data_IF_348952120199
#
_entry.id   IF_348952120199
#
_cell.length_a   1.000
_cell.length_b   1.000
_cell.length_c   1.000
_cell.angle_alpha   90.00
_cell.angle_beta   90.00
_cell.angle_gamma   90.00
#
_symmetry.space_group_name_H-M   'P 1'
#
loop_
_entity.id
_entity.type
_entity.pdbx_description
1 polymer ?
#
# COMPACT_ATOMS: atom_id res chain seq x y z
N UNK A 1 13.47 10.06 -2.19
CA UNK A 1 12.79 9.81 -1.11
C UNK A 1 11.99 8.05 -1.41
N UNK A 2 12.13 7.71 -0.28
CA UNK A 2 11.15 6.51 -0.98
C UNK A 2 10.26 6.06 -1.49
N UNK A 3 9.12 7.22 -1.69
CA UNK A 3 8.35 7.71 -2.35
C UNK A 3 8.32 7.79 -3.86
N UNK A 4 9.75 8.34 -4.25
CA UNK A 4 9.94 8.21 -5.21
C UNK A 4 10.31 6.63 -6.45
N UNK A 5 10.69 5.84 -5.60
CA UNK A 5 11.26 4.49 -5.50
C UNK A 5 10.15 3.84 -6.08
N UNK A 6 8.68 3.99 -5.16
CA UNK A 6 7.57 3.40 -5.39
C UNK A 6 6.96 4.19 -6.81
N UNK A 7 7.43 5.32 -7.48
CA UNK A 7 6.51 5.21 -8.79
C UNK A 7 7.13 5.46 -9.50
N UNK A 8 8.64 4.94 -9.67
CA UNK A 8 9.78 4.47 -10.48
C UNK A 8 9.47 2.90 -10.44
N UNK A 9 9.44 2.23 -9.41
CA UNK A 9 8.65 0.78 -9.53
C UNK A 9 7.59 0.49 -10.69
N UNK A 10 6.51 1.24 -10.33
CA UNK A 10 5.12 0.88 -10.73
C UNK A 10 5.42 1.58 -12.50
N UNK A 11 6.30 2.16 -13.00
CA UNK A 11 6.36 2.52 -14.00
C UNK A 11 6.79 1.56 -15.02
N UNK A 12 7.91 0.72 -14.44
CA UNK A 12 8.70 -0.25 -15.23
C UNK A 12 8.37 -1.74 -14.20
N UNK A 13 7.33 -3.01 -15.35
CA UNK A 13 6.98 -3.64 -15.00
C UNK A 13 8.53 -4.85 -14.85
N UNK A 14 9.55 -4.21 -14.16
CA UNK A 14 10.34 -4.59 -13.70
C UNK A 14 10.01 -5.38 -12.43
N UNK A 15 9.76 -6.45 -12.49
CA UNK A 15 9.59 -7.72 -11.32
C UNK A 15 10.02 -6.93 -9.80
N UNK A 16 9.36 -6.35 -9.60
CA UNK A 16 9.59 -5.89 -7.57
C UNK A 16 10.05 -7.25 -6.63
N UNK A 17 11.13 -7.07 -6.31
CA UNK A 17 11.38 -8.50 -5.48
C UNK A 17 10.48 -8.47 -4.30
N UNK A 18 9.91 -10.02 -4.34
CA UNK A 18 8.89 -10.80 -3.84
C UNK A 18 9.21 -9.68 -2.08
N UNK A 19 10.77 -9.92 -1.69
CA UNK A 19 11.02 -9.37 -0.11
C UNK A 19 10.95 -8.23 0.06
N UNK A 20 11.34 -7.28 -1.05
CA UNK A 20 11.01 -6.00 -1.01
C UNK A 20 9.40 -5.36 -0.45
N UNK A 21 8.77 -6.01 -1.75
CA UNK A 21 7.16 -6.11 -1.81
C UNK A 21 6.94 -6.37 -0.04
N UNK A 22 6.77 -7.52 0.31
CA UNK A 22 6.43 -7.85 1.62
C UNK A 22 7.00 -6.97 2.75
N UNK A 23 8.49 -6.39 3.09
CA UNK A 23 8.47 -5.29 3.44
C UNK A 23 7.80 -3.85 3.18
N UNK A 24 7.63 -3.63 2.37
CA UNK A 24 7.06 -2.33 2.27
C UNK A 24 4.96 -2.87 2.58
N UNK A 25 4.65 -3.66 2.60
CA UNK A 25 2.87 -4.57 3.42
C UNK A 25 3.58 -4.69 4.79
N UNK A 26 4.32 -5.10 4.89
CA UNK A 26 4.73 -4.85 6.89
C UNK A 26 4.33 -3.48 7.90
N UNK A 27 5.41 -2.90 6.53
CA UNK A 27 5.22 -1.15 6.86
C UNK A 27 4.41 -0.39 6.81
N UNK A 28 3.76 -0.78 5.53
CA UNK A 28 2.11 -0.33 5.84
C UNK A 28 1.55 -0.73 6.31
N UNK A 29 0.72 -1.93 6.93
CA UNK A 29 0.18 -2.00 7.84
C UNK A 29 0.60 -1.67 9.36
N UNK A 30 1.73 -1.44 9.81
CA UNK A 30 2.40 -1.26 10.79
C UNK A 30 1.94 -0.01 11.32
N UNK A 31 2.23 0.80 10.42
CA UNK A 31 1.76 2.47 10.49
C UNK A 31 -0.04 2.81 9.76
N UNK A 32 -0.47 1.61 9.22
CA UNK A 32 -2.23 1.70 9.24
C UNK A 32 -2.85 1.65 10.72
N UNK A 33 -1.55 0.75 11.39
CA UNK A 33 -2.56 0.61 12.91
C UNK A 33 -1.78 1.65 14.26
N UNK A 34 -1.03 2.05 13.55
CA UNK A 34 0.04 3.22 15.01
C UNK A 34 -0.09 4.31 14.43
N UNK A 35 -0.31 4.77 13.44
CA UNK A 35 -0.33 5.81 12.94
C UNK A 35 -2.00 6.11 12.33
N UNK A 36 -2.74 6.97 13.71
CA UNK A 36 -4.20 6.88 13.64
C UNK A 36 -4.29 8.58 12.66
N UNK A 37 -3.12 9.21 12.72
CA UNK A 37 -3.74 10.90 12.25
C UNK A 37 -3.29 10.26 10.20
N UNK A 38 -2.59 9.76 9.86
CA UNK A 38 -2.34 9.23 8.37
C UNK A 38 -3.04 7.70 8.02
N UNK A 39 -4.01 7.22 8.98
CA UNK A 39 -4.46 6.13 8.37
C UNK A 39 -4.80 6.16 7.44
N UNK A 40 -5.03 6.60 6.83
CA UNK A 40 -6.00 6.56 5.62
C UNK A 40 -4.77 6.71 4.44
N UNK A 41 -3.48 7.13 4.23
CA UNK A 41 -2.87 7.21 3.61
C UNK A 41 -1.78 5.83 3.63
N UNK A 42 -1.75 5.10 4.94
CA UNK A 42 -1.22 3.87 4.88
C UNK A 42 -2.26 2.59 4.22
N UNK A 43 -3.94 3.22 4.53
CA UNK A 43 -4.67 1.76 3.65
C UNK A 43 -4.69 2.52 2.30
N UNK A 44 -4.85 3.47 1.64
CA UNK A 44 -4.00 3.80 -0.11
C UNK A 44 -2.92 2.85 -0.36
N UNK A 45 -1.97 2.55 0.53
CA UNK A 45 -0.72 1.72 -0.04
C UNK A 45 -1.15 0.51 0.31
N UNK A 46 -1.60 -0.15 1.60
CA UNK A 46 -2.15 -1.55 1.26
C UNK A 46 -2.97 -1.72 -0.25
N UNK A 47 -3.89 -0.83 -0.54
CA UNK A 47 -5.20 -1.18 -1.47
C UNK A 47 -4.11 -1.15 -2.76
N UNK A 48 -3.05 -0.49 -2.94
CA UNK A 48 -2.22 -0.60 -3.90
C UNK A 48 -1.20 -1.46 -4.15
N UNK A 49 -0.69 -2.33 -3.12
CA UNK A 49 1.02 -3.06 -2.87
C UNK A 49 -0.41 -4.50 -3.08
N UNK A 50 -1.47 -4.89 -2.84
CA UNK A 50 -2.21 -5.67 -2.36
C UNK A 50 -2.98 -5.46 -3.92
N UNK A 51 -2.89 -4.78 -5.04
CA UNK A 51 -3.91 -4.80 -6.05
C UNK A 51 -5.38 -4.70 -5.96
N UNK A 52 -6.08 -3.92 -4.95
CA UNK A 52 -7.12 -4.38 -4.37
C UNK A 52 -8.04 -4.14 -5.36
N UNK A 53 -9.40 -4.31 -5.65
CA UNK A 53 -10.17 -4.17 -6.95
C UNK A 53 -11.25 -2.70 -6.36
N UNK A 54 -11.79 -2.10 -7.14
CA UNK A 54 -12.14 -1.48 -6.85
C UNK A 54 -13.63 -1.81 -6.20
N UNK A 55 -14.34 -2.97 -5.83
CA UNK A 55 -15.28 -3.33 -5.57
C UNK A 55 -14.45 -3.42 -3.95
N UNK A 56 -13.35 -4.36 -3.74
CA UNK A 56 -13.21 -4.39 -2.58
C UNK A 56 -12.84 -3.24 -1.86
N UNK A 57 -12.30 -1.95 -2.54
CA UNK A 57 -12.44 -0.96 -1.77
C UNK A 57 -13.59 -0.40 -1.14
N UNK A 58 -14.30 -0.30 -2.23
CA UNK A 58 -15.74 0.15 -1.65
C UNK A 58 -16.41 -0.54 -0.47
N UNK A 59 -16.31 -2.02 -0.65
CA UNK A 59 -16.48 -2.68 0.59
C UNK A 59 -15.73 -1.98 2.05
N UNK A 60 -14.68 -2.00 1.87
CA UNK A 60 -13.80 -1.37 2.69
C UNK A 60 -14.08 0.47 3.39
N UNK A 61 -14.47 0.86 2.25
CA UNK A 61 -14.83 2.20 2.26
C UNK A 61 -16.00 2.17 3.21
N UNK A 62 -16.94 1.21 2.96
CA UNK A 62 -18.07 1.04 3.86
C UNK A 62 -18.17 0.66 5.53
N UNK A 63 -17.44 -0.55 5.55
CA UNK A 63 -16.80 -0.76 6.60
C UNK A 63 -16.25 0.22 7.90
N UNK A 64 -15.69 1.17 7.36
CA UNK A 64 -14.78 2.04 8.02
C UNK A 64 -15.83 3.42 8.38
#
# INVERSE_FOLDING_TARGET
TIYRRLLEAQKNKQHVDPEVTLQFLKSAIYYFLTDKENSQGHLKAIESILEFTEQEKNNISKAR
#
